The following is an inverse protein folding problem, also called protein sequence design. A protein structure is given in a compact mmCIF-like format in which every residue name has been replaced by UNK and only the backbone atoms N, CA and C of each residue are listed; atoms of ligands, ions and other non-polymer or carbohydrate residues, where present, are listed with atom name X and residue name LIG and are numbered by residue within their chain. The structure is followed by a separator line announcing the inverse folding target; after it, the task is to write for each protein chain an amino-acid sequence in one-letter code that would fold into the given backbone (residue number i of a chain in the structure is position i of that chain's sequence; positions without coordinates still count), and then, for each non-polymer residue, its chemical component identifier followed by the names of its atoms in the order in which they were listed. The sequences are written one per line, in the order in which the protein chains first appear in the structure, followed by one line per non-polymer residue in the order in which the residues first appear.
data_IF_930161479579
#
_entry.id   IF_930161479579
#
_cell.length_a   1.000
_cell.length_b   1.000
_cell.length_c   1.000
_cell.angle_alpha   90.00
_cell.angle_beta   90.00
_cell.angle_gamma   90.00
#
_symmetry.space_group_name_H-M   'P 1'
#
loop_
_entity.id
_entity.type
_entity.pdbx_description
1 polymer ?
#
# COMPACT_ATOMS: atom_id res chain seq x y z
N UNK A 1 -24.62 29.44 11.11
CA UNK A 1 -23.99 29.11 10.87
C UNK A 1 -22.69 28.49 11.15
N UNK A 2 -22.52 27.21 11.66
CA UNK A 2 -21.33 27.35 12.40
C UNK A 2 -19.79 27.23 11.51
N UNK A 3 -18.97 28.01 11.76
CA UNK A 3 -17.93 28.17 10.86
C UNK A 3 -17.09 26.55 11.98
N UNK A 4 -16.69 25.21 11.02
CA UNK A 4 -15.93 24.76 11.55
C UNK A 4 -14.20 24.69 11.12
N UNK A 5 -14.08 25.74 12.28
CA UNK A 5 -12.41 25.92 11.65
C UNK A 5 -11.76 24.89 12.24
N UNK A 6 -12.06 24.25 10.86
CA UNK A 6 -10.52 23.05 10.94
C UNK A 6 -8.84 23.42 11.49
N UNK A 7 -9.12 22.81 12.40
CA UNK A 7 -8.08 22.90 13.18
C UNK A 7 -6.60 22.97 12.23
N UNK A 8 -5.95 23.41 11.88
CA UNK A 8 -4.80 23.44 11.21
C UNK A 8 -3.69 23.54 12.26
N UNK A 9 -3.65 22.74 13.20
CA UNK A 9 -2.27 22.85 14.37
C UNK A 9 -1.45 22.52 12.87
N UNK A 10 -0.09 23.03 13.22
CA UNK A 10 0.76 23.14 11.88
C UNK A 10 1.06 21.43 12.07
N UNK A 11 1.47 20.76 11.30
CA UNK A 11 1.49 19.75 11.16
C UNK A 11 3.10 19.26 11.64
N UNK A 12 3.78 19.20 13.11
CA UNK A 12 5.51 18.63 12.57
C UNK A 12 5.85 18.21 11.59
N UNK A 13 7.32 18.57 10.82
CA UNK A 13 7.84 18.55 9.78
C UNK A 13 7.71 17.14 9.54
N UNK A 14 8.00 15.86 10.45
CA UNK A 14 7.88 15.01 10.48
C UNK A 14 6.24 14.13 10.22
N UNK A 15 5.08 14.51 10.61
CA UNK A 15 3.59 13.88 9.95
C UNK A 15 3.83 14.68 8.51
N UNK A 16 4.05 15.74 8.34
CA UNK A 16 3.96 16.04 7.08
C UNK A 16 4.51 15.49 5.86
N UNK A 17 5.50 14.79 6.41
CA UNK A 17 6.92 13.53 6.01
C UNK A 17 6.43 12.22 5.99
N UNK A 18 5.53 12.07 6.81
CA UNK A 18 5.08 10.76 6.90
C UNK A 18 3.37 10.79 6.15
N UNK A 19 2.89 11.78 6.13
CA UNK A 19 1.65 11.95 5.03
C UNK A 19 2.66 11.92 3.66
N UNK A 20 3.09 12.15 3.21
CA UNK A 20 3.57 12.44 1.91
C UNK A 20 4.21 10.99 1.32
N UNK A 21 4.55 9.74 2.66
CA UNK A 21 4.84 8.78 1.82
C UNK A 21 3.95 7.98 1.93
N UNK A 22 2.92 8.40 3.03
CA UNK A 22 1.52 7.29 3.03
C UNK A 22 0.64 7.63 1.31
N UNK A 23 0.57 8.56 1.12
CA UNK A 23 -0.04 9.14 -0.39
C UNK A 23 0.62 8.50 -1.52
N UNK A 24 2.47 8.38 -1.05
CA UNK A 24 3.02 7.57 -2.02
C UNK A 24 2.67 5.58 -2.05
N UNK A 25 2.52 5.61 -0.83
CA UNK A 25 2.03 4.32 -0.62
C UNK A 25 0.53 4.05 -1.32
N UNK A 26 -0.36 4.93 -1.07
CA UNK A 26 -1.97 4.19 -1.30
C UNK A 26 -1.52 4.47 -3.28
N UNK A 27 -0.81 5.61 -3.39
CA UNK A 27 -0.70 5.42 -5.28
C UNK A 27 0.18 4.42 -5.60
N UNK A 28 0.86 3.39 -5.11
CA UNK A 28 1.48 2.47 -5.48
C UNK A 28 0.98 1.42 -6.21
N UNK A 29 1.60 0.57 -6.76
CA UNK A 29 0.65 -0.60 -7.83
C UNK A 29 0.32 -1.70 -6.56
N UNK A 30 0.95 -1.77 -5.38
CA UNK A 30 0.42 -3.04 -4.90
C UNK A 30 -0.42 -2.03 -3.10
N UNK A 31 -0.34 -0.72 -3.31
CA UNK A 31 -1.23 -0.06 -1.98
C UNK A 31 -2.78 0.28 -2.71
N UNK A 32 -3.06 0.38 -4.24
CA UNK A 32 -4.32 0.54 -5.06
C UNK A 32 -4.32 -0.26 -6.38
N UNK A 33 -5.28 -0.35 -6.78
CA UNK A 33 -5.82 -0.54 -8.54
C UNK A 33 -5.92 -2.25 -8.78
N UNK A 34 -5.74 -2.71 -9.95
CA UNK A 34 -6.00 -3.55 -10.22
C UNK A 34 -4.53 -4.83 -9.84
N UNK A 35 -3.61 -3.86 -9.63
CA UNK A 35 -2.67 -5.17 -9.49
C UNK A 35 -2.62 -5.93 -7.93
N UNK A 36 -3.10 -4.69 -7.09
CA UNK A 36 -3.55 -4.80 -5.78
C UNK A 36 -4.64 -5.99 -5.73
N UNK A 37 -5.80 -5.83 -6.16
CA UNK A 37 -7.12 -6.22 -6.66
C UNK A 37 -6.55 -8.17 -6.92
N UNK A 38 -5.56 -8.22 -7.57
CA UNK A 38 -5.31 -9.40 -8.53
C UNK A 38 -4.44 -10.10 -7.43
N UNK A 39 -3.52 -9.17 -6.16
CA UNK A 39 -2.25 -10.26 -5.49
C UNK A 39 -3.66 -10.26 -4.69
N UNK A 40 -4.71 -9.65 -3.84
CA UNK A 40 -5.57 -10.04 -2.80
C UNK A 40 -6.25 -11.35 -3.19
N UNK A 41 -6.78 -11.76 -4.46
CA UNK A 41 -7.18 -12.67 -5.00
C UNK A 41 -6.19 -13.97 -5.55
N UNK A 42 -5.28 -13.82 -5.42
CA UNK A 42 -4.18 -14.97 -5.83
C UNK A 42 -3.44 -15.52 -4.13
N UNK A 43 -4.15 -14.52 -3.03
CA UNK A 43 -3.68 -14.67 -1.68
C UNK A 43 -4.53 -16.09 -1.84
N UNK A 44 -6.22 -15.27 -1.38
CA UNK A 44 -7.26 -16.04 -0.70
C UNK A 44 -7.73 -17.35 -2.00
N UNK A 45 -7.44 -16.88 -3.13
CA UNK A 45 -7.78 -18.15 -3.67
C UNK A 45 -6.73 -19.41 -3.56
N UNK A 46 -4.96 -19.10 -3.48
CA UNK A 46 -4.00 -20.18 -2.91
C UNK A 46 -4.73 -20.42 -1.74
N UNK A 47 -4.91 -19.80 -0.53
CA UNK A 47 -5.12 -20.50 0.88
C UNK A 47 -6.32 -21.17 0.33
N UNK A 48 -7.27 -21.01 -0.04
CA UNK A 48 -8.68 -22.01 -0.54
C UNK A 48 -7.67 -23.35 -1.24
N UNK A 49 -6.35 -23.43 -1.51
CA UNK A 49 -5.91 -24.82 -2.79
C UNK A 49 -6.07 -24.42 -3.90
N UNK A 50 -6.50 -23.38 -4.47
CA UNK A 50 -7.07 -23.16 -5.58
C UNK A 50 -5.79 -23.67 -6.88
N UNK A 51 -5.66 -24.04 -8.24
CA UNK A 51 -4.44 -23.81 -9.42
C UNK A 51 -4.49 -22.53 -9.34
N UNK A 52 -3.05 -22.44 -10.67
CA UNK A 52 -2.94 -21.45 -11.00
C UNK A 52 -3.75 -20.95 -11.97
N UNK A 53 -4.66 -22.13 -12.79
CA UNK A 53 -5.24 -21.76 -13.82
C UNK A 53 -6.40 -21.03 -13.36
N UNK A 54 -7.16 -21.86 -12.16
CA UNK A 54 -8.00 -21.62 -11.89
C UNK A 54 -8.22 -20.09 -11.19
N UNK A 55 -7.12 -19.69 -10.87
CA UNK A 55 -6.76 -18.36 -10.13
C UNK A 55 -6.80 -17.23 -11.64
N UNK A 56 -6.21 -17.61 -12.32
CA UNK A 56 -5.59 -16.96 -14.05
C UNK A 56 -7.34 -16.93 -14.60
N UNK A 57 -7.84 -18.26 -14.43
CA UNK A 57 -9.30 -18.03 -15.04
C UNK A 57 -10.17 -16.83 -14.15
N UNK A 58 -10.22 -16.55 -13.00
CA UNK A 58 -10.81 -15.56 -12.43
C UNK A 58 -10.60 -14.23 -12.55
N UNK A 59 -8.99 -14.07 -12.33
CA UNK A 59 -8.12 -13.14 -13.04
C UNK A 59 -8.92 -12.23 -13.74
N UNK A 60 -8.72 -13.24 -15.02
CA UNK A 60 -9.43 -13.02 -16.76
C UNK A 60 -10.72 -12.54 -17.01
N UNK A 61 -11.53 -13.22 -16.06
CA UNK A 61 -13.11 -12.91 -16.07
C UNK A 61 -13.11 -11.54 -15.35
N UNK A 62 -12.59 -11.07 -14.41
CA UNK A 62 -12.05 -10.21 -13.59
C UNK A 62 -11.34 -8.71 -14.29
N UNK A 63 -11.21 -9.18 -15.30
CA UNK A 63 -9.99 -8.15 -16.46
C UNK A 63 -8.62 -7.49 -15.67
N UNK A 64 -8.64 -8.37 -14.73
CA UNK A 64 -7.12 -8.51 -13.98
C UNK A 64 -6.12 -8.93 -14.42
N UNK A 65 -4.94 -8.32 -13.87
CA UNK A 65 -3.34 -8.97 -14.72
C UNK A 65 -3.40 -10.43 -13.58
N UNK A 66 -2.88 -11.50 -14.48
CA UNK A 66 -2.85 -12.52 -14.46
C UNK A 66 -1.59 -13.26 -13.31
N UNK A 67 -1.43 -14.61 -12.67
CA UNK A 67 -0.48 -14.39 -11.74
C UNK A 67 0.91 -14.15 -12.56
N UNK A 68 1.21 -14.65 -13.81
CA UNK A 68 2.93 -14.18 -14.67
C UNK A 68 3.12 -12.53 -14.35
N UNK A 69 1.81 -11.99 -14.79
CA UNK A 69 1.42 -10.80 -14.92
C UNK A 69 2.10 -9.90 -13.85
N UNK A 70 1.32 -10.08 -12.88
CA UNK A 70 1.88 -10.37 -11.07
C UNK A 70 3.05 -10.56 -10.22
N UNK A 71 3.87 -11.54 -10.93
CA UNK A 71 4.75 -11.77 -10.48
C UNK A 71 5.73 -10.93 -11.06
N UNK A 72 5.95 -10.61 -12.17
CA UNK A 72 6.61 -9.90 -12.95
C UNK A 72 6.85 -8.33 -12.50
N UNK A 73 5.65 -7.63 -12.45
CA UNK A 73 5.70 -6.55 -12.14
C UNK A 73 5.75 -6.50 -10.68
N UNK A 74 5.78 -7.80 -9.73
CA UNK A 74 6.08 -7.99 -8.54
C UNK A 74 7.80 -7.25 -8.30
N UNK A 75 8.31 -8.12 -9.37
CA UNK A 75 9.80 -8.37 -8.70
C UNK A 75 10.36 -6.39 -9.31
N UNK A 76 9.66 -6.17 -10.35
CA UNK A 76 10.00 -4.27 -10.80
C UNK A 76 9.72 -3.91 -9.57
N UNK A 77 8.25 -3.71 -8.78
CA UNK A 77 8.48 -2.90 -7.81
C UNK A 77 8.47 -3.42 -6.65
N UNK A 78 8.89 -4.37 -5.85
CA UNK A 78 9.02 -4.69 -4.99
C UNK A 78 9.99 -3.88 -4.12
N UNK A 79 11.20 -3.69 -5.00
CA UNK A 79 12.53 -2.76 -4.20
C UNK A 79 12.08 -1.53 -3.77
N UNK A 80 11.22 -0.64 -4.17
CA UNK A 80 10.25 0.88 -4.30
C UNK A 80 9.54 1.01 -2.88
N UNK A 81 8.68 -0.61 -3.16
CA UNK A 81 7.53 -0.72 -2.10
C UNK A 81 8.32 -0.43 -0.48
N UNK A 82 9.31 -1.97 -0.88
CA UNK A 82 9.92 -2.41 0.96
C UNK A 82 10.26 -1.15 1.01
N UNK A 83 11.35 -0.08 0.52
CA UNK A 83 11.72 0.94 0.72
C UNK A 83 10.79 2.20 1.53
N UNK A 84 9.48 2.21 0.87
CA UNK A 84 8.86 3.41 1.01
C UNK A 84 7.78 2.72 2.30
N UNK A 85 7.55 1.58 2.89
CA UNK A 85 7.67 0.78 3.85
C UNK A 85 8.54 1.29 4.96
N UNK A 86 9.90 0.91 4.85
CA UNK A 86 10.70 1.51 5.74
C UNK A 86 10.88 2.70 6.19
N UNK A 87 10.81 3.34 5.01
CA UNK A 87 10.72 5.23 5.15
C UNK A 87 9.33 5.74 6.12
N UNK A 88 8.08 4.55 6.09
CA UNK A 88 7.17 5.08 6.79
C UNK A 88 7.24 4.73 8.17
N UNK A 89 7.96 3.40 8.23
CA UNK A 89 8.17 2.85 9.96
C UNK A 89 9.23 3.64 10.33
N UNK A 90 9.94 4.25 9.89
CA UNK A 90 11.14 5.44 10.55
C UNK A 90 10.65 6.56 10.81
N UNK A 91 9.43 7.22 10.17
CA UNK A 91 8.94 8.60 9.97
C UNK A 91 8.09 8.02 11.41
N UNK A 92 7.20 7.02 11.44
CA UNK A 92 6.38 6.57 12.62
C UNK A 92 7.34 6.74 13.66
N UNK A 93 8.55 6.02 13.83
CA UNK A 93 9.22 5.52 15.26
C UNK A 93 9.83 7.32 15.74
N UNK A 94 10.21 7.82 14.89
CA UNK A 94 10.77 9.05 15.41
C UNK A 94 9.73 10.39 16.06
N UNK A 95 8.31 9.78 15.15
CA UNK A 95 7.38 10.73 15.76
C UNK A 95 6.61 9.89 17.41
N UNK A 96 6.39 8.52 17.30
CA UNK A 96 6.58 8.27 18.83
C UNK A 96 8.01 8.28 19.76
N UNK A 97 9.08 8.58 19.02
CA UNK A 97 10.04 8.93 20.21
C UNK A 97 10.06 10.51 20.98
N UNK A 98 9.40 11.63 19.93
CA UNK A 98 9.57 12.85 20.23
C UNK A 98 8.24 13.20 21.13
N UNK A 99 7.10 12.11 21.11
CA UNK A 99 5.58 11.81 21.92
C UNK A 99 6.16 11.28 22.94
N UNK A 100 7.01 10.34 23.73
CA UNK A 100 7.32 9.92 24.78
C UNK A 100 8.67 11.46 25.37
N UNK A 101 9.25 11.84 24.92
CA UNK A 101 10.26 12.68 25.41
C UNK A 101 9.32 14.11 26.04
N UNK A 102 7.95 14.31 25.70
CA UNK A 102 7.63 15.38 25.80
C UNK A 102 6.68 14.79 27.35
#
# INVERSE_FOLDING_TARGET
MGTQDSNTQPQSPLHHKLNAVQARIDAHVFGSGPMAQSLAIIEKMRAEGATDHEIDTTLHKKKLPSVVDVGRKSVRHLPSWWWLNRRKRSLENKISKRTKRN
#
